data_IF_577786777239
#
_entry.id   IF_577786777239
#
_cell.length_a   1.000
_cell.length_b   1.000
_cell.length_c   1.000
_cell.angle_alpha   90.00
_cell.angle_beta   90.00
_cell.angle_gamma   90.00
#
_symmetry.space_group_name_H-M   'P 1'
#
loop_
_entity.id
_entity.type
_entity.pdbx_description
1 polymer ?
#
# COMPACT_ATOMS: atom_id res chain seq x y z
N UNK A 1 -14.17 16.16 6.43
CA UNK A 1 -14.50 16.09 5.20
C UNK A 1 -14.19 14.69 4.74
N UNK A 2 -13.80 14.12 3.52
CA UNK A 2 -12.72 13.23 3.22
C UNK A 2 -13.69 11.63 3.45
N UNK A 3 -12.93 10.88 2.99
CA UNK A 3 -13.20 9.24 3.49
C UNK A 3 -13.87 8.57 4.41
N UNK A 4 -12.65 9.37 5.83
CA UNK A 4 -13.24 8.94 7.62
C UNK A 4 -14.37 9.08 7.71
N UNK A 5 -14.70 10.48 7.38
CA UNK A 5 -15.82 11.11 7.96
C UNK A 5 -17.07 10.13 7.20
N UNK A 6 -17.14 10.25 6.27
CA UNK A 6 -18.20 9.48 4.91
C UNK A 6 -18.27 7.62 5.27
N UNK A 7 -17.48 7.61 6.09
CA UNK A 7 -17.30 6.06 6.74
C UNK A 7 -18.03 5.54 8.05
N UNK A 8 -17.42 6.86 8.29
CA UNK A 8 -18.57 7.25 10.03
C UNK A 8 -19.87 6.81 10.33
N UNK A 9 -20.17 8.23 9.10
CA UNK A 9 -21.89 8.76 8.67
C UNK A 9 -22.58 7.41 7.83
N UNK A 10 -21.67 6.73 7.26
CA UNK A 10 -22.88 5.70 5.95
C UNK A 10 -22.31 4.57 6.63
N UNK A 11 -21.29 4.09 7.98
CA UNK A 11 -21.24 2.08 7.83
C UNK A 11 -20.74 2.55 9.39
N UNK A 12 -21.27 2.61 10.95
CA UNK A 12 -20.67 2.78 12.04
C UNK A 12 -19.83 1.34 12.44
N UNK A 13 -20.28 0.17 11.92
CA UNK A 13 -19.54 -0.98 12.00
C UNK A 13 -18.44 -1.31 10.89
N UNK A 14 -18.36 -0.16 9.94
CA UNK A 14 -17.09 -0.65 9.32
C UNK A 14 -15.76 0.70 9.61
N UNK A 15 -16.86 2.11 10.26
CA UNK A 15 -15.99 3.02 11.14
C UNK A 15 -15.27 2.18 12.35
N UNK A 16 -15.87 1.05 12.98
CA UNK A 16 -15.11 0.68 13.91
C UNK A 16 -14.38 -0.34 13.73
N UNK A 17 -14.46 -1.51 12.58
CA UNK A 17 -13.61 -1.71 12.33
C UNK A 17 -12.34 -1.38 11.50
N UNK A 18 -12.37 -0.32 11.01
CA UNK A 18 -11.17 0.09 10.63
C UNK A 18 -10.49 0.77 11.81
N UNK A 19 -11.25 1.43 13.53
CA UNK A 19 -10.52 2.08 13.81
C UNK A 19 -9.26 0.85 14.68
N UNK A 20 -10.14 -0.41 14.86
CA UNK A 20 -9.44 -1.45 16.05
C UNK A 20 -8.60 -2.20 14.72
N UNK A 21 -8.29 -1.99 13.50
CA UNK A 21 -7.36 -2.48 12.72
C UNK A 21 -6.41 -1.37 12.59
N UNK A 22 -6.49 -0.21 12.58
CA UNK A 22 -5.38 0.94 12.68
C UNK A 22 -5.16 0.93 13.79
N UNK A 23 -5.61 0.77 15.28
CA UNK A 23 -5.12 0.70 16.70
C UNK A 23 -4.20 -0.64 16.50
N UNK A 24 -4.20 -2.02 15.90
CA UNK A 24 -3.78 -2.99 15.87
C UNK A 24 -2.35 -2.95 15.24
N UNK A 25 -2.61 -1.84 13.82
CA UNK A 25 -1.17 -1.74 12.89
C UNK A 25 -0.75 -0.81 14.02
N UNK A 26 -0.45 -0.02 14.30
CA UNK A 26 0.49 0.81 15.10
C UNK A 26 1.16 -0.05 16.55
N UNK A 27 0.49 -0.88 16.76
CA UNK A 27 1.59 -1.46 17.52
C UNK A 27 2.20 -2.94 16.94
N UNK A 28 1.76 -3.23 15.91
CA UNK A 28 2.63 -4.10 15.24
C UNK A 28 3.55 -3.46 14.45
N UNK A 29 3.41 -2.15 13.79
CA UNK A 29 4.07 -1.77 12.98
C UNK A 29 5.74 -1.36 13.56
N UNK A 30 6.87 -1.84 12.92
CA UNK A 30 7.97 -1.38 13.36
C UNK A 30 8.45 -0.14 12.56
N UNK A 31 9.40 0.64 13.34
CA UNK A 31 9.60 1.68 12.50
C UNK A 31 11.84 1.41 12.72
N UNK A 32 12.11 0.11 13.20
CA UNK A 32 13.69 -0.35 12.78
C UNK A 32 13.35 -0.61 11.50
N UNK A 33 13.26 -0.16 10.32
CA UNK A 33 13.66 -0.91 8.66
C UNK A 33 14.28 0.24 7.97
N UNK A 34 15.28 -0.32 7.10
CA UNK A 34 16.43 0.45 6.46
C UNK A 34 15.18 1.14 5.27
N UNK A 35 15.16 2.23 4.97
CA UNK A 35 14.98 3.41 4.04
C UNK A 35 14.96 3.04 2.71
N UNK A 36 14.26 3.32 1.97
CA UNK A 36 14.42 3.05 0.52
C UNK A 36 13.22 3.98 -0.47
N UNK A 37 13.55 4.41 -1.56
CA UNK A 37 12.74 4.77 -2.24
C UNK A 37 11.69 3.40 -2.88
N UNK A 38 10.45 4.06 -2.67
CA UNK A 38 9.03 2.86 -2.67
C UNK A 38 8.40 3.77 -4.15
N UNK A 39 7.92 3.21 -4.91
CA UNK A 39 6.75 3.29 -6.20
C UNK A 39 5.38 3.62 -5.42
N UNK A 40 4.80 2.40 -4.46
CA UNK A 40 3.24 2.48 -4.04
C UNK A 40 2.61 2.36 -5.06
N UNK A 41 2.73 1.53 -6.30
CA UNK A 41 1.83 1.57 -6.96
C UNK A 41 2.24 1.18 -8.65
N UNK A 42 2.97 -0.09 -8.43
CA UNK A 42 3.70 -1.22 -8.95
C UNK A 42 2.49 -2.21 -9.32
N UNK A 43 1.40 -2.51 -9.09
CA UNK A 43 0.26 -3.72 -9.58
C UNK A 43 -0.29 -2.55 -10.65
N UNK A 44 -0.17 -1.74 -10.94
CA UNK A 44 -0.93 -0.65 -11.53
C UNK A 44 -0.58 -0.59 -12.89
N UNK A 45 -0.05 -1.83 -13.68
CA UNK A 45 0.85 -2.28 -14.75
C UNK A 45 1.76 -1.02 -15.60
N UNK A 46 2.52 0.02 -13.79
CA UNK A 46 3.28 0.70 -14.25
C UNK A 46 5.05 0.05 -14.32
N UNK A 47 4.88 -0.95 -14.53
CA UNK A 47 6.52 -1.58 -14.96
C UNK A 47 6.13 -2.35 -16.38
N UNK A 48 7.46 -1.78 -17.37
CA UNK A 48 7.40 -2.30 -18.33
C UNK A 48 8.41 -3.37 -18.43
N UNK A 49 7.85 -4.56 -19.04
CA UNK A 49 8.91 -5.81 -19.27
C UNK A 49 9.35 -6.27 -20.68
N UNK A 50 10.36 -5.72 -21.52
CA UNK A 50 10.52 -6.49 -22.45
C UNK A 50 12.22 -7.71 -22.11
N UNK A 51 11.80 -8.77 -23.31
CA UNK A 51 13.36 -9.62 -23.44
C UNK A 51 13.40 -10.44 -21.87
N UNK A 52 12.65 -11.00 -21.23
CA UNK A 52 12.56 -11.51 -19.38
C UNK A 52 13.28 -10.03 -18.65
N UNK A 53 13.05 -9.30 -19.18
CA UNK A 53 14.00 -7.84 -18.35
C UNK A 53 12.89 -6.72 -18.05
N UNK A 54 13.08 -6.10 -16.82
CA UNK A 54 12.84 -4.79 -16.17
C UNK A 54 13.18 -4.16 -16.96
N UNK A 55 12.30 -3.14 -17.91
CA UNK A 55 12.90 -2.21 -18.94
C UNK A 55 12.55 -0.72 -18.46
N UNK A 56 11.45 -0.54 -17.21
CA UNK A 56 11.29 0.76 -17.08
C UNK A 56 10.31 0.42 -16.26
N UNK A 57 10.10 1.58 -15.34
CA UNK A 57 9.46 1.80 -14.15
C UNK A 57 8.08 3.50 -14.45
N UNK A 58 7.24 3.23 -14.34
CA UNK A 58 6.68 4.58 -14.81
C UNK A 58 5.91 5.07 -13.37
N UNK A 59 5.26 6.11 -13.87
CA UNK A 59 4.06 6.93 -12.60
C UNK A 59 4.35 6.80 -11.33
N UNK A 60 5.43 7.59 -11.31
CA UNK A 60 5.95 7.69 -9.67
C UNK A 60 5.81 8.90 -8.58
N UNK A 61 4.47 9.13 -9.08
CA UNK A 61 2.93 9.93 -8.67
C UNK A 61 2.95 9.72 -6.77
N UNK A 62 2.90 8.78 -7.11
CA UNK A 62 2.55 7.80 -5.64
C UNK A 62 3.62 7.45 -4.52
N UNK A 63 4.57 8.12 -4.97
CA UNK A 63 6.32 7.41 -4.78
C UNK A 63 7.14 8.09 -3.68
N UNK A 64 7.45 7.48 -2.82
CA UNK A 64 8.00 8.05 -1.40
C UNK A 64 9.21 7.71 -0.85
N UNK A 65 10.08 7.94 -0.09
CA UNK A 65 11.17 7.46 0.68
C UNK A 65 10.71 6.89 1.84
N UNK A 66 10.53 5.53 2.48
CA UNK A 66 10.01 4.86 3.34
C UNK A 66 10.24 3.51 3.62
N UNK A 67 9.54 2.28 4.49
CA UNK A 67 9.82 1.31 4.52
C UNK A 67 9.48 -0.07 3.38
N UNK A 68 10.28 -0.30 3.00
CA UNK A 68 10.31 -0.86 1.74
C UNK A 68 9.08 -2.40 2.15
N UNK A 69 9.03 -2.72 3.09
CA UNK A 69 8.30 -3.21 3.62
C UNK A 69 6.38 -3.65 3.11
N UNK A 70 6.08 -2.23 3.11
CA UNK A 70 5.40 -1.31 2.57
C UNK A 70 4.84 -1.79 1.63
N UNK A 71 5.91 -1.82 0.56
CA UNK A 71 5.55 -2.30 -1.12
C UNK A 71 5.30 -4.12 -0.95
N UNK A 72 6.04 -4.53 -0.44
CA UNK A 72 6.11 -5.97 -0.12
C UNK A 72 4.79 -6.60 0.23
N UNK A 73 3.98 -5.62 1.59
CA UNK A 73 2.70 -5.89 1.82
C UNK A 73 1.39 -5.57 0.68
N UNK A 74 2.06 -4.63 0.08
CA UNK A 74 0.84 -4.32 -1.12
C UNK A 74 0.77 -5.43 -2.47
N UNK A 75 2.24 -5.95 -2.20
CA UNK A 75 1.77 -6.77 -3.40
C UNK A 75 0.97 -8.13 -3.00
N UNK A 76 1.53 -8.49 -1.33
CA UNK A 76 0.85 -9.80 -1.11
C UNK A 76 -0.52 -9.83 -0.87
N UNK A 77 -0.83 -8.65 -0.35
CA UNK A 77 -2.42 -8.10 -0.36
C UNK A 77 -3.18 -8.36 -1.42
N UNK A 78 -2.55 -8.00 -2.76
CA UNK A 78 -3.00 -8.07 -4.03
C UNK A 78 -2.94 -9.49 -4.31
N UNK A 79 -2.12 -9.91 -4.53
CA UNK A 79 -1.33 -11.12 -4.98
C UNK A 79 -2.87 -12.38 -5.35
N UNK A 80 -4.25 -12.35 -4.60
CA UNK A 80 -4.94 -12.78 -4.99
C UNK A 80 -5.99 -12.90 -6.38
N UNK A 81 -5.80 -11.71 -6.60
CA UNK A 81 -6.51 -10.73 -7.57
C UNK A 81 -5.71 -10.80 -8.83
N UNK A 82 -4.34 -10.90 -8.49
CA UNK A 82 -3.02 -10.78 -10.25
C UNK A 82 -2.96 -12.44 -10.12
N UNK A 83 -2.34 -12.37 -11.41
CA UNK A 83 -2.12 -13.96 -11.99
C UNK A 83 -0.47 -14.19 -11.72
#
# INVERSE_FOLDING_TARGET
HGWLKRLADGSPAGHATFRWGYDLLKQIANDDVPRCLLHCDLINRNVLVADNHLTAVFDWGCGRYGDHLYELAWFEFWAPWHP
#
